data_IF_405447146334
#
_entry.id   IF_405447146334
#
_cell.length_a   1.000
_cell.length_b   1.000
_cell.length_c   1.000
_cell.angle_alpha   90.00
_cell.angle_beta   90.00
_cell.angle_gamma   90.00
#
_symmetry.space_group_name_H-M   'P 1'
#
loop_
_entity.id
_entity.type
_entity.pdbx_description
1 polymer ?
#
# COMPACT_ATOMS: atom_id res chain seq x y z
N UNK A 1 10.92 -29.13 13.02
CA UNK A 1 9.89 -29.56 11.99
C UNK A 1 7.93 -28.92 12.50
N UNK A 2 7.76 -29.21 13.68
CA UNK A 2 6.51 -28.77 14.18
C UNK A 2 6.85 -27.24 13.70
N UNK A 3 7.48 -26.59 14.26
CA UNK A 3 7.60 -25.05 14.34
C UNK A 3 7.61 -24.29 12.60
N UNK A 4 8.09 -25.14 11.79
CA UNK A 4 8.09 -24.65 10.51
C UNK A 4 6.54 -25.28 10.39
N UNK A 5 6.15 -26.22 10.49
CA UNK A 5 4.47 -26.50 10.07
C UNK A 5 3.97 -25.42 10.23
N UNK A 6 3.90 -24.62 11.59
CA UNK A 6 2.75 -23.80 12.26
C UNK A 6 2.86 -22.52 11.53
N UNK A 7 4.01 -21.85 11.02
CA UNK A 7 4.80 -21.10 10.30
C UNK A 7 3.81 -21.54 8.92
N UNK A 8 3.87 -22.35 8.15
CA UNK A 8 3.44 -22.73 6.90
C UNK A 8 1.84 -22.17 7.17
N UNK A 9 1.56 -22.84 7.79
CA UNK A 9 -0.10 -23.33 8.35
C UNK A 9 -0.65 -21.58 8.56
N UNK A 10 0.43 -21.47 9.72
CA UNK A 10 0.06 -19.54 9.90
C UNK A 10 -0.20 -18.84 8.37
N UNK A 11 0.90 -18.40 7.21
CA UNK A 11 1.11 -18.39 6.38
C UNK A 11 -0.33 -18.63 5.37
N UNK A 12 -1.01 -19.83 5.45
CA UNK A 12 -1.85 -20.23 4.49
C UNK A 12 -3.13 -19.38 5.13
N UNK A 13 -3.32 -20.05 6.74
CA UNK A 13 -4.78 -19.25 7.33
C UNK A 13 -4.93 -17.93 6.73
N UNK A 14 -3.93 -16.80 7.02
CA UNK A 14 -3.88 -15.60 7.06
C UNK A 14 -3.90 -15.42 5.12
N UNK A 15 -3.59 -15.90 4.38
CA UNK A 15 -3.63 -15.85 3.18
C UNK A 15 -4.82 -15.49 2.60
N UNK A 16 -5.87 -16.78 3.30
CA UNK A 16 -7.48 -17.31 2.95
C UNK A 16 -8.25 -16.48 3.44
N UNK A 17 -8.02 -15.99 4.54
CA UNK A 17 -8.65 -15.24 5.79
C UNK A 17 -8.84 -13.99 4.77
N UNK A 18 -7.53 -13.08 4.83
CA UNK A 18 -7.47 -11.92 4.20
C UNK A 18 -8.12 -11.65 2.67
N UNK A 19 -7.82 -13.09 1.99
CA UNK A 19 -8.11 -12.93 0.84
C UNK A 19 -9.89 -13.19 0.71
N UNK A 20 -10.35 -13.92 0.90
CA UNK A 20 -11.45 -14.21 1.09
C UNK A 20 -12.32 -12.32 1.76
N UNK A 21 -11.51 -12.03 2.78
CA UNK A 21 -11.70 -10.60 2.92
C UNK A 21 -12.13 -9.23 2.22
N UNK A 22 -10.55 -9.10 1.26
CA UNK A 22 -10.53 -8.15 0.21
C UNK A 22 -11.36 -8.48 -1.20
N UNK A 23 -11.65 -10.05 -1.49
CA UNK A 23 -12.23 -10.18 -2.45
C UNK A 23 -14.17 -9.95 -2.64
N UNK A 24 -14.61 -10.07 -1.35
CA UNK A 24 -15.57 -10.02 -1.10
C UNK A 24 -16.59 -9.53 -0.22
N UNK A 25 -15.96 -8.81 0.66
CA UNK A 25 -15.92 -7.76 2.29
C UNK A 25 -16.30 -8.80 3.11
N UNK A 26 -16.07 -9.74 2.82
CA UNK A 26 -16.79 -10.99 3.67
C UNK A 26 -16.68 -10.94 5.44
N UNK A 27 -16.23 -9.51 5.78
CA UNK A 27 -16.06 -9.25 6.89
C UNK A 27 -17.36 -8.00 7.36
N UNK A 28 -17.52 -7.90 6.03
CA UNK A 28 -18.56 -6.74 6.22
C UNK A 28 -18.08 -5.03 7.08
N UNK A 29 -16.60 -4.97 7.01
CA UNK A 29 -15.84 -3.71 7.25
C UNK A 29 -16.20 -2.66 6.95
N UNK A 30 -15.70 -2.81 5.24
CA UNK A 30 -16.72 -1.51 4.41
C UNK A 30 -17.96 -1.72 4.48
N UNK A 31 -18.96 -0.70 4.19
CA UNK A 31 -20.19 -0.16 3.61
C UNK A 31 -20.36 -1.06 2.37
N UNK A 32 -21.08 -1.63 1.68
CA UNK A 32 -21.25 -2.32 0.62
C UNK A 32 -21.16 -1.60 -0.59
N UNK A 33 -21.85 -0.59 -0.89
CA UNK A 33 -21.81 0.48 -2.09
C UNK A 33 -20.28 1.15 -1.86
N UNK A 34 -19.42 1.13 -1.17
CA UNK A 34 -18.03 1.80 -1.02
C UNK A 34 -16.89 0.99 -1.02
N UNK A 35 -17.32 -0.55 -1.08
CA UNK A 35 -16.31 -1.43 -1.23
C UNK A 35 -16.66 -2.06 -3.07
N UNK A 36 -17.91 -2.07 -3.53
CA UNK A 36 -18.23 -2.20 -4.37
C UNK A 36 -17.92 -1.04 -5.87
N UNK A 37 -17.92 0.64 -5.02
CA UNK A 37 -17.58 1.01 -5.80
C UNK A 37 -15.99 1.74 -5.99
N UNK A 38 -15.32 1.55 -4.74
CA UNK A 38 -13.93 1.98 -4.43
C UNK A 38 -13.33 2.46 -5.38
N UNK A 39 -12.56 3.25 -6.30
CA UNK A 39 -11.61 4.07 -6.74
C UNK A 39 -11.97 2.86 -8.33
N UNK A 40 -13.21 3.08 -8.58
CA UNK A 40 -13.81 2.52 -9.97
C UNK A 40 -13.10 3.06 -11.03
N UNK A 41 -13.39 4.70 -10.69
CA UNK A 41 -12.78 5.78 -11.57
C UNK A 41 -11.25 5.72 -12.11
N UNK A 42 -10.50 5.14 -11.19
CA UNK A 42 -9.46 5.20 -11.29
C UNK A 42 -8.98 3.41 -12.20
N UNK A 43 -9.88 2.98 -11.52
CA UNK A 43 -9.61 1.05 -12.06
C UNK A 43 -10.29 1.12 -13.59
N UNK A 44 -11.26 2.19 -14.11
CA UNK A 44 -11.76 2.70 -15.57
C UNK A 44 -10.38 2.78 -16.50
N UNK A 45 -9.44 3.46 -15.93
CA UNK A 45 -8.41 3.52 -16.65
C UNK A 45 -7.50 2.37 -16.93
N UNK A 46 -7.29 1.13 -16.15
CA UNK A 46 -7.01 -0.03 -16.75
C UNK A 46 -8.12 -0.18 -17.76
N UNK A 47 -9.62 -0.82 -17.47
CA UNK A 47 -10.27 -1.14 -18.36
C UNK A 47 -10.56 -0.62 -19.50
N UNK A 48 -10.00 0.64 -20.21
CA UNK A 48 -10.22 2.10 -21.46
C UNK A 48 -8.81 1.04 -21.81
N UNK A 49 -7.67 1.32 -21.45
CA UNK A 49 -6.63 0.31 -21.96
C UNK A 49 -6.94 -1.22 -22.48
N UNK A 50 -7.75 -1.57 -21.83
CA UNK A 50 -7.56 -2.75 -22.60
C UNK A 50 -8.78 -2.81 -23.06
N UNK A 51 -9.60 -2.07 -23.71
CA UNK A 51 -10.58 -1.54 -24.56
C UNK A 51 -9.79 -1.50 -25.99
N UNK A 52 -8.77 -0.08 -25.50
CA UNK A 52 -8.33 0.50 -26.93
C UNK A 52 -6.82 -1.32 -27.31
N UNK A 53 -6.69 -1.68 -26.49
CA UNK A 53 -5.60 -2.73 -26.55
C UNK A 53 -6.19 -3.90 -27.37
N UNK A 54 -7.79 -3.98 -27.47
CA UNK A 54 -8.26 -4.89 -28.24
C UNK A 54 -8.44 -4.58 -29.84
N UNK A 55 -8.80 -3.08 -30.07
CA UNK A 55 -8.92 -2.74 -31.05
C UNK A 55 -7.52 -1.75 -32.16
N UNK A 56 -6.95 -1.46 -31.37
CA UNK A 56 -5.52 -0.93 -32.01
C UNK A 56 -4.31 -0.80 -31.39
N UNK A 57 -4.27 -2.50 -30.28
CA UNK A 57 -2.63 -2.96 -29.78
C UNK A 57 -2.17 -2.43 -28.76
N UNK A 58 -1.53 -3.26 -27.77
CA UNK A 58 -1.00 -3.42 -26.39
C UNK A 58 -0.79 -1.93 -26.63
N UNK A 59 0.61 -1.56 -26.92
CA UNK A 59 1.75 -0.50 -27.35
C UNK A 59 0.87 0.84 -28.08
N UNK A 60 -0.39 0.64 -28.29
CA UNK A 60 -1.03 2.08 -29.06
C UNK A 60 -1.31 3.42 -27.99
N UNK A 61 -0.61 4.36 -28.67
CA UNK A 61 -0.93 5.26 -27.63
C UNK A 61 0.00 5.19 -26.48
N UNK A 62 1.79 5.02 -26.77
CA UNK A 62 2.55 4.73 -26.08
C UNK A 62 2.56 3.18 -24.66
N UNK A 63 1.38 2.34 -25.00
CA UNK A 63 0.64 1.54 -24.01
C UNK A 63 0.19 2.29 -22.75
N UNK A 64 0.21 3.51 -22.54
CA UNK A 64 -0.50 4.32 -21.22
C UNK A 64 -1.58 3.92 -21.00
N UNK A 65 -2.51 3.82 -19.98
CA UNK A 65 -3.50 3.74 -19.21
C UNK A 65 -4.19 4.69 -19.65
N UNK A 66 -6.01 4.63 -19.66
CA UNK A 66 -6.54 5.85 -20.12
C UNK A 66 -7.80 5.69 -20.11
N UNK A 67 -8.90 6.70 -20.61
CA UNK A 67 -10.40 6.27 -20.83
C UNK A 67 -10.78 6.53 -22.39
N UNK A 68 -11.67 5.65 -22.51
CA UNK A 68 -12.64 5.62 -24.22
C UNK A 68 -13.36 6.13 -24.09
N UNK A 69 -14.13 7.16 -25.21
CA UNK A 69 -15.22 8.07 -25.15
C UNK A 69 -15.81 7.92 -26.45
N UNK A 70 -16.89 8.23 -26.85
CA UNK A 70 -17.71 8.03 -27.50
C UNK A 70 -18.19 6.81 -28.03
N UNK A 71 -18.52 6.38 -26.92
CA UNK A 71 -18.81 4.75 -27.10
C UNK A 71 -20.55 4.28 -27.83
N UNK A 72 -20.24 3.48 -29.01
CA UNK A 72 -21.27 3.31 -29.86
C UNK A 72 -22.38 2.64 -28.91
N UNK A 73 -23.60 2.07 -29.53
CA UNK A 73 -24.48 1.46 -29.06
C UNK A 73 -24.73 1.00 -27.23
N UNK A 74 -24.66 2.19 -26.42
CA UNK A 74 -24.91 2.58 -25.18
C UNK A 74 -26.51 2.55 -25.27
N UNK A 75 -27.25 1.93 -25.10
CA UNK A 75 -28.38 2.26 -24.29
C UNK A 75 -28.71 2.73 -23.43
N UNK A 76 -29.70 3.64 -22.83
CA UNK A 76 -30.10 4.63 -21.77
C UNK A 76 -30.15 3.03 -20.75
N UNK A 77 -30.75 1.88 -21.22
CA UNK A 77 -30.83 0.97 -20.25
C UNK A 77 -29.73 0.19 -19.77
N UNK A 78 -28.58 0.47 -20.31
CA UNK A 78 -27.34 -0.20 -20.66
C UNK A 78 -26.27 0.00 -19.46
N UNK A 79 -26.52 1.35 -18.77
CA UNK A 79 -25.79 2.19 -17.59
C UNK A 79 -26.01 1.09 -16.60
N UNK A 80 -24.98 0.37 -15.98
CA UNK A 80 -24.33 -0.50 -14.69
C UNK A 80 -25.14 0.91 -13.78
N UNK A 81 -25.33 0.84 -12.55
CA UNK A 81 -25.72 1.93 -11.81
C UNK A 81 -24.92 2.13 -10.65
N UNK A 82 -23.64 2.31 -11.23
CA UNK A 82 -22.64 2.39 -10.57
C UNK A 82 -21.75 3.64 -11.27
N UNK A 83 -20.94 4.01 -9.88
CA UNK A 83 -20.05 5.50 -9.99
C UNK A 83 -19.99 5.77 -11.29
N UNK A 84 -21.09 6.84 -11.86
CA UNK A 84 -21.19 7.51 -12.60
C UNK A 84 -21.00 7.25 -14.38
N UNK A 85 -21.44 7.71 -14.98
CA UNK A 85 -21.55 7.33 -16.87
C UNK A 85 -19.97 6.84 -17.63
N UNK A 86 -19.33 7.76 -17.20
CA UNK A 86 -18.05 7.66 -17.64
C UNK A 86 -17.10 5.87 -17.17
N UNK A 87 -17.98 5.62 -16.15
CA UNK A 87 -17.13 4.10 -15.58
C UNK A 87 -17.81 2.65 -15.78
N UNK A 88 -19.21 3.47 -16.00
CA UNK A 88 -20.19 1.97 -16.36
C UNK A 88 -19.68 2.05 -17.70
N UNK A 89 -19.69 3.16 -18.55
CA UNK A 89 -19.32 3.02 -19.94
C UNK A 89 -18.08 2.11 -20.72
N UNK A 90 -16.99 2.15 -19.82
CA UNK A 90 -15.89 1.37 -20.45
C UNK A 90 -15.84 0.18 -19.84
N UNK A 91 -16.84 -0.55 -18.53
CA UNK A 91 -16.70 -2.11 -18.50
C UNK A 91 -17.52 -2.50 -19.35
N UNK A 92 -19.33 -1.63 -19.87
CA UNK A 92 -19.64 -1.82 -21.08
C UNK A 92 -19.33 -2.49 -21.95
N UNK A 93 -18.12 -1.17 -22.72
CA UNK A 93 -17.44 -1.40 -23.75
C UNK A 93 -16.65 -2.59 -23.80
N UNK A 94 -15.82 -3.21 -23.00
CA UNK A 94 -15.26 -4.37 -22.37
C UNK A 94 -15.49 -5.71 -22.53
N UNK A 95 -17.08 -5.54 -21.87
CA UNK A 95 -17.72 -6.59 -21.90
C UNK A 95 -18.09 -6.62 -23.48
N UNK A 96 -18.94 -5.73 -23.95
CA UNK A 96 -19.78 -6.19 -25.52
C UNK A 96 -18.82 -6.36 -26.45
N UNK A 97 -17.59 -5.66 -26.33
CA UNK A 97 -16.66 -5.20 -27.41
C UNK A 97 -17.47 -3.96 -28.45
N UNK A 98 -17.57 -2.91 -27.79
CA UNK A 98 -18.76 -2.14 -28.14
C UNK A 98 -17.34 -1.48 -28.94
N UNK A 99 -17.67 -0.47 -29.93
CA UNK A 99 -16.42 0.75 -30.65
C UNK A 99 -16.25 2.01 -29.90
N UNK A 100 -15.41 2.67 -29.94
CA UNK A 100 -15.56 4.28 -29.46
C UNK A 100 -15.29 4.82 -30.59
N UNK A 101 -15.15 6.47 -29.77
CA UNK A 101 -14.69 7.16 -31.41
C UNK A 101 -12.95 7.95 -31.03
N UNK A 102 -12.96 8.28 -29.44
CA UNK A 102 -11.99 8.47 -28.97
C UNK A 102 -11.03 8.34 -27.49
N UNK A 103 -9.88 8.46 -27.89
CA UNK A 103 -9.20 7.77 -26.14
C UNK A 103 -8.33 8.84 -26.06
N UNK A 104 -8.54 9.11 -24.35
CA UNK A 104 -7.77 10.10 -23.63
C UNK A 104 -6.54 9.61 -22.84
N UNK A 105 -5.33 9.29 -23.42
CA UNK A 105 -4.25 8.29 -22.40
C UNK A 105 -3.94 9.24 -21.03
N UNK A 106 -3.82 8.67 -20.01
CA UNK A 106 -3.78 9.10 -18.69
C UNK A 106 -2.06 9.10 -18.86
N UNK A 107 -1.45 10.47 -18.32
CA UNK A 107 -0.03 10.54 -18.69
C UNK A 107 0.52 10.48 -17.00
N UNK A 108 0.18 10.34 -15.92
CA UNK A 108 0.83 10.24 -14.57
C UNK A 108 1.44 8.35 -14.43
N UNK A 109 1.05 7.56 -15.43
CA UNK A 109 1.37 6.18 -14.70
C UNK A 109 1.82 5.56 -15.82
N UNK A 110 2.51 4.58 -15.83
CA UNK A 110 3.07 3.18 -17.04
C UNK A 110 1.78 2.64 -17.42
N UNK A 111 0.89 1.99 -16.44
CA UNK A 111 -0.16 1.30 -16.97
C UNK A 111 0.54 -0.03 -17.31
N UNK A 112 1.47 -0.48 -16.92
CA UNK A 112 2.27 -1.72 -16.73
C UNK A 112 1.27 -3.43 -16.58
N UNK A 113 0.61 -2.86 -15.41
CA UNK A 113 -0.48 -3.66 -14.78
C UNK A 113 -1.65 -3.82 -15.54
N UNK A 114 -2.40 -2.65 -16.67
CA UNK A 114 -2.91 -2.90 -17.74
C UNK A 114 -2.11 -3.66 -19.06
N UNK A 115 -1.33 -3.45 -19.16
CA UNK A 115 -0.16 -4.15 -20.16
C UNK A 115 -0.22 -5.67 -20.00
N UNK A 116 0.39 -5.99 -18.66
CA UNK A 116 0.21 -7.31 -18.12
C UNK A 116 -1.22 -8.22 -18.31
N UNK A 117 -2.34 -7.72 -17.96
CA UNK A 117 -3.43 -7.88 -17.88
C UNK A 117 -3.98 -8.56 -19.98
N UNK A 118 -3.40 -7.49 -20.35
CA UNK A 118 -3.64 -7.76 -22.06
C UNK A 118 -3.34 -9.03 -22.30
N UNK A 119 -2.05 -9.24 -22.09
CA UNK A 119 -0.87 -10.31 -22.35
C UNK A 119 -1.47 -11.33 -21.67
N UNK A 120 -2.17 -11.67 -20.40
CA UNK A 120 -2.56 -12.53 -19.83
C UNK A 120 -3.76 -13.13 -20.29
N UNK A 121 -4.60 -11.99 -20.92
CA UNK A 121 -6.16 -12.30 -21.74
C UNK A 121 -5.66 -13.14 -22.77
N UNK A 122 -4.87 -13.19 -23.18
CA UNK A 122 -4.50 -13.75 -24.66
C UNK A 122 -3.90 -15.39 -24.69
N UNK A 123 -3.99 -15.37 -23.45
CA UNK A 123 -3.72 -16.82 -22.93
C UNK A 123 -4.73 -17.86 -22.51
N UNK A 124 -5.91 -16.72 -21.77
CA UNK A 124 -6.78 -17.54 -20.95
C UNK A 124 -7.97 -17.80 -22.01
N UNK A 125 -8.76 -18.59 -22.25
CA UNK A 125 -10.40 -18.64 -22.96
C UNK A 125 -11.54 -18.55 -22.29
N UNK A 126 -11.65 -16.97 -21.56
CA UNK A 126 -12.34 -16.73 -20.28
C UNK A 126 -13.12 -15.56 -21.27
N UNK A 127 -14.81 -15.54 -20.94
CA UNK A 127 -15.44 -14.11 -21.16
C UNK A 127 -14.89 -13.12 -20.33
N UNK A 128 -15.21 -12.16 -21.10
CA UNK A 128 -14.45 -10.68 -20.60
C UNK A 128 -14.77 -10.56 -19.12
N UNK A 129 -16.31 -11.05 -18.65
CA UNK A 129 -16.73 -11.02 -16.79
C UNK A 129 -16.07 -11.75 -16.27
N UNK A 130 -15.71 -12.83 -16.63
CA UNK A 130 -15.43 -13.91 -16.09
C UNK A 130 -13.58 -13.76 -15.76
N UNK A 131 -12.94 -13.32 -16.86
CA UNK A 131 -11.55 -12.60 -17.44
C UNK A 131 -11.69 -11.72 -16.11
N UNK A 132 -12.76 -10.38 -15.61
CA UNK A 132 -12.01 -8.78 -15.22
C UNK A 132 -12.33 -10.16 -13.57
N UNK A 133 -13.42 -11.23 -13.19
CA UNK A 133 -13.86 -11.76 -11.90
C UNK A 133 -11.91 -12.22 -11.23
N UNK A 134 -11.67 -13.04 -12.56
CA UNK A 134 -9.99 -13.32 -12.20
C UNK A 134 -9.05 -12.81 -11.75
N UNK A 135 -9.12 -11.81 -12.77
CA UNK A 135 -7.82 -10.21 -12.18
C UNK A 135 -8.08 -9.73 -11.18
N UNK A 136 -9.69 -9.71 -10.60
CA UNK A 136 -9.61 -9.06 -9.28
C UNK A 136 -9.48 -10.10 -7.32
N UNK A 137 -9.67 -11.71 -8.27
CA UNK A 137 -9.23 -12.78 -7.64
C UNK A 137 -7.64 -12.77 -7.13
N UNK A 138 -6.87 -12.67 -8.28
CA UNK A 138 -5.57 -12.93 -8.10
C UNK A 138 -5.15 -11.27 -7.48
N UNK A 139 -5.41 -10.19 -7.83
CA UNK A 139 -5.00 -9.21 -7.21
C UNK A 139 -5.35 -8.98 -5.25
N UNK A 140 -6.80 -9.54 -5.08
CA UNK A 140 -7.11 -9.92 -3.97
C UNK A 140 -6.03 -10.91 -3.06
N UNK A 141 -5.41 -12.35 -3.80
CA UNK A 141 -4.74 -12.82 -3.19
C UNK A 141 -3.27 -12.89 -3.05
N UNK A 142 -3.25 -12.08 -3.90
CA UNK A 142 -1.86 -11.77 -4.22
C UNK A 142 -0.86 -10.74 -2.73
N UNK A 143 -2.11 -9.66 -2.97
CA UNK A 143 -2.10 -8.78 -1.86
C UNK A 143 -2.17 -9.56 -0.02
N UNK A 144 -3.43 -10.44 -0.13
CA UNK A 144 -3.25 -11.07 1.50
C UNK A 144 -2.23 -12.07 1.50
N UNK A 145 -1.43 -12.76 0.15
CA UNK A 145 -0.53 -13.37 0.14
C UNK A 145 0.81 -12.78 1.01
N UNK A 146 0.86 -11.25 0.62
CA UNK A 146 2.09 -10.74 1.03
C UNK A 146 1.88 -10.10 2.09
N UNK A 147 0.66 -9.58 2.62
CA UNK A 147 0.62 -9.40 4.10
C UNK A 147 1.00 -10.28 4.79
N UNK A 148 0.46 -11.68 4.23
CA UNK A 148 0.45 -13.13 5.14
C UNK A 148 2.07 -13.25 5.53
N UNK A 149 2.85 -12.66 4.49
CA UNK A 149 4.25 -13.08 4.70
C UNK A 149 5.20 -11.97 5.91
N UNK A 150 4.18 -10.71 6.09
CA UNK A 150 4.65 -9.82 7.21
C UNK A 150 3.93 -10.26 8.25
N UNK A 151 2.46 -11.11 8.26
CA UNK A 151 2.24 -11.46 9.93
C UNK A 151 3.06 -12.73 9.94
N UNK A 152 3.85 -13.49 8.46
CA UNK A 152 4.58 -14.13 9.23
C UNK A 152 5.95 -14.28 10.07
N UNK A 153 6.73 -13.19 9.43
CA UNK A 153 7.83 -12.08 9.91
C UNK A 153 7.31 -11.99 11.40
N UNK A 154 6.39 -11.58 11.99
CA UNK A 154 5.79 -11.55 13.18
C UNK A 154 6.53 -12.58 14.19
N UNK A 155 5.36 -13.38 13.66
CA UNK A 155 5.40 -14.89 14.31
C UNK A 155 6.73 -15.42 14.67
N UNK A 156 7.53 -15.07 13.47
CA UNK A 156 8.70 -15.67 13.85
C UNK A 156 10.02 -15.37 14.63
N UNK A 157 9.76 -13.65 14.53
CA UNK A 157 10.31 -12.35 15.51
C UNK A 157 9.94 -12.11 16.91
N UNK A 158 8.79 -12.30 16.94
CA UNK A 158 7.61 -11.83 18.07
C UNK A 158 6.76 -12.90 18.50
N UNK A 159 6.58 -13.77 17.82
CA UNK A 159 5.37 -14.76 18.42
C UNK A 159 4.25 -14.94 17.76
N UNK A 160 3.25 -15.77 18.23
CA UNK A 160 1.97 -15.86 17.65
C UNK A 160 0.91 -14.56 17.87
N UNK A 161 1.15 -14.13 19.19
CA UNK A 161 0.23 -12.87 19.80
C UNK A 161 0.14 -11.82 19.22
N UNK A 162 1.93 -11.45 18.77
CA UNK A 162 2.12 -10.53 17.52
C UNK A 162 1.37 -10.61 16.52
N UNK A 163 1.17 -11.87 16.25
CA UNK A 163 0.93 -11.97 14.29
C UNK A 163 -0.23 -11.75 14.43
N UNK A 164 -1.19 -12.80 15.52
CA UNK A 164 -2.46 -12.49 15.28
C UNK A 164 -3.40 -11.20 15.50
N UNK A 165 -2.62 -10.34 16.33
CA UNK A 165 -2.70 -8.78 16.37
C UNK A 165 -3.01 -8.10 15.14
N UNK A 166 -1.63 -8.35 14.52
CA UNK A 166 -1.54 -7.54 13.26
C UNK A 166 -2.75 -8.30 11.96
N UNK A 167 -2.58 -9.32 12.19
CA UNK A 167 -3.74 -10.11 10.96
C UNK A 167 -5.22 -9.87 11.55
N UNK A 168 -5.40 -9.75 12.85
CA UNK A 168 -6.66 -9.14 13.19
C UNK A 168 -7.23 -7.84 12.65
N UNK A 169 -6.07 -6.74 13.06
CA UNK A 169 -6.23 -5.29 12.62
C UNK A 169 -6.02 -5.21 11.14
N UNK A 170 -5.47 -6.14 10.56
CA UNK A 170 -5.83 -5.90 9.03
C UNK A 170 -6.94 -6.47 8.61
N UNK A 171 -7.59 -7.73 8.93
CA UNK A 171 -9.12 -8.04 8.75
C UNK A 171 -9.82 -6.86 9.19
N UNK A 172 -10.04 -6.44 10.28
CA UNK A 172 -10.84 -5.10 10.47
C UNK A 172 -10.80 -3.89 10.10
N UNK A 173 -9.89 -3.59 8.99
CA UNK A 173 -9.14 -1.87 8.24
C UNK A 173 -10.57 -2.10 6.83
N UNK A 174 -11.29 -1.08 6.79
CA UNK A 174 -12.00 -0.76 5.44
C UNK A 174 -10.82 -0.52 4.83
N UNK A 175 -9.94 0.31 5.22
CA UNK A 175 -9.17 1.10 4.16
C UNK A 175 -8.35 -0.68 3.24
N UNK A 176 -8.05 -1.22 3.77
CA UNK A 176 -7.08 -2.28 3.20
C UNK A 176 -8.20 -2.99 2.39
N UNK A 177 -9.16 -3.44 3.10
CA UNK A 177 -10.55 -4.01 2.35
C UNK A 177 -11.00 -3.95 1.21
N UNK A 178 -10.92 -2.12 0.94
CA UNK A 178 -11.76 -1.81 -0.20
C UNK A 178 -10.63 -1.72 -0.95
N UNK A 179 -9.34 -1.90 -1.27
CA UNK A 179 -8.15 -1.34 -2.02
C UNK A 179 -7.62 -3.01 -2.47
N UNK A 180 -8.33 -4.15 -1.64
CA UNK A 180 -7.47 -5.20 -1.99
C UNK A 180 -7.83 -6.14 -3.53
N UNK A 181 -8.95 -5.94 -4.02
CA UNK A 181 -8.96 -6.48 -5.19
C UNK A 181 -9.03 -5.50 -6.37
N UNK A 182 -8.60 -4.35 -6.01
CA UNK A 182 -8.61 -3.35 -6.99
C UNK A 182 -7.78 -3.16 -8.39
N UNK A 183 -7.63 -3.43 -9.65
CA UNK A 183 -7.04 -3.47 -10.25
C UNK A 183 -6.34 -2.12 -11.03
N UNK A 184 -6.30 -0.93 -10.39
CA UNK A 184 -5.36 0.01 -10.82
C UNK A 184 -4.34 -0.15 -9.12
N UNK A 185 -4.65 -0.37 -8.05
CA UNK A 185 -4.10 0.09 -7.04
C UNK A 185 -3.32 -1.28 -6.61
N UNK A 186 -3.23 -2.85 -7.63
CA UNK A 186 -2.42 -3.73 -7.12
C UNK A 186 -1.88 -4.10 -6.00
N UNK A 187 -2.48 -3.55 -4.91
CA UNK A 187 -1.71 -3.30 -3.41
C UNK A 187 -0.77 -4.48 -3.17
N UNK A 188 -0.42 -5.48 -3.51
CA UNK A 188 0.63 -6.44 -3.57
C UNK A 188 2.38 -5.94 -3.66
N UNK A 189 2.43 -5.15 -4.68
CA UNK A 189 3.38 -4.52 -5.49
C UNK A 189 3.97 -3.50 -4.28
N UNK A 190 3.32 -2.49 -3.67
CA UNK A 190 3.54 -1.53 -3.08
C UNK A 190 4.90 -2.21 -1.88
N UNK A 191 3.75 -3.22 -1.48
CA UNK A 191 4.64 -3.84 -0.24
C UNK A 191 5.95 -4.98 -0.57
N UNK A 192 6.23 -5.56 -1.84
CA UNK A 192 7.43 -6.31 -2.22
C UNK A 192 8.66 -5.90 -2.05
N UNK A 193 9.16 -3.97 -1.68
CA UNK A 193 10.55 -3.70 -1.59
C UNK A 193 10.28 -4.04 -0.11
N UNK A 194 9.71 -3.38 0.59
CA UNK A 194 9.76 -4.12 2.02
C UNK A 194 10.00 -5.41 2.44
N UNK A 195 8.76 -6.50 1.65
CA UNK A 195 9.41 -8.07 1.80
C UNK A 195 10.63 -8.11 1.49
N UNK A 196 11.57 -7.83 1.18
CA UNK A 196 12.74 -7.45 0.02
C UNK A 196 13.96 -7.29 1.21
N UNK A 197 13.67 -6.23 2.13
CA UNK A 197 14.55 -6.08 3.04
C UNK A 197 14.62 -6.33 4.42
N UNK A 198 13.08 -6.85 4.52
CA UNK A 198 13.23 -7.97 5.67
C UNK A 198 13.85 -9.47 5.67
N UNK A 199 13.57 -9.77 4.49
CA UNK A 199 14.00 -11.19 3.76
C UNK A 199 15.30 -10.76 3.45
N UNK A 200 15.98 -9.97 3.31
CA UNK A 200 17.30 -10.06 3.02
C UNK A 200 17.99 -9.65 4.45
N UNK A 201 17.56 -8.73 5.17
CA UNK A 201 18.45 -8.30 6.34
C UNK A 201 18.43 -9.81 7.53
N UNK A 202 16.76 -10.61 7.62
CA UNK A 202 16.71 -11.84 8.31
C UNK A 202 17.81 -12.68 7.89
N UNK A 203 17.49 -13.09 6.49
CA UNK A 203 18.56 -14.52 5.97
C UNK A 203 20.09 -13.95 5.59
N UNK A 204 20.22 -12.60 5.90
CA UNK A 204 21.73 -12.24 5.71
C UNK A 204 22.22 -12.02 4.43
N UNK A 205 21.21 -12.03 3.31
CA UNK A 205 21.50 -12.54 1.67
C UNK A 205 23.31 -11.45 1.22
N UNK A 206 23.87 -11.59 0.44
CA UNK A 206 24.60 -10.68 0.02
C UNK A 206 23.95 -9.60 -0.65
N UNK A 207 24.87 -8.15 -0.45
CA UNK A 207 24.41 -6.93 -0.45
C UNK A 207 24.50 -7.17 -2.50
N UNK A 208 24.81 -7.90 -3.19
CA UNK A 208 24.40 -7.63 -4.22
C UNK A 208 23.08 -8.38 -5.24
N UNK A 209 23.12 -8.92 -3.98
CA UNK A 209 21.23 -10.20 -3.91
C UNK A 209 20.06 -8.87 -3.44
N UNK A 210 20.38 -8.13 -2.46
CA UNK A 210 19.72 -7.37 -1.94
C UNK A 210 19.84 -6.47 -3.04
N UNK A 211 20.59 -5.71 -3.39
CA UNK A 211 20.66 -5.07 -4.54
C UNK A 211 20.09 -4.74 -5.44
N UNK A 212 19.81 -6.08 -6.20
CA UNK A 212 19.26 -6.58 -7.45
C UNK A 212 17.57 -6.28 -6.79
N UNK A 213 17.60 -7.39 -5.93
CA UNK A 213 16.27 -7.82 -5.43
C UNK A 213 15.05 -6.10 -5.34
N UNK A 214 15.95 -5.13 -4.91
CA UNK A 214 15.19 -3.66 -4.18
C UNK A 214 15.01 -3.15 -5.78
N UNK A 215 16.42 -3.16 -6.57
CA UNK A 215 15.60 -2.37 -7.84
C UNK A 215 14.99 -3.14 -8.26
N UNK A 216 14.60 -4.44 -8.42
CA UNK A 216 13.35 -5.11 -9.25
C UNK A 216 12.18 -4.65 -8.77
N UNK A 217 11.89 -5.11 -6.81
CA UNK A 217 11.15 -4.81 -6.64
C UNK A 217 10.33 -3.37 -6.73
N UNK A 218 11.07 -2.46 -6.35
CA UNK A 218 10.75 -0.57 -6.85
C UNK A 218 10.16 -0.47 -8.31
N UNK A 219 11.33 -1.33 -8.96
CA UNK A 219 11.05 -1.14 -10.37
C UNK A 219 9.66 -1.70 -10.87
N UNK A 220 8.87 -3.23 -10.58
CA UNK A 220 7.62 -3.44 -10.31
C UNK A 220 6.42 -2.72 -9.68
N UNK A 221 6.99 -2.06 -8.87
CA UNK A 221 6.25 -1.31 -8.06
C UNK A 221 5.63 0.08 -9.31
N UNK A 222 6.35 0.61 -9.86
CA UNK A 222 6.87 2.01 -10.62
C UNK A 222 6.07 1.63 -11.84
N UNK A 223 6.71 0.17 -12.57
CA UNK A 223 5.71 -0.19 -13.82
C UNK A 223 4.21 -0.58 -13.40
N UNK A 224 3.51 -0.68 -12.16
CA UNK A 224 2.55 -1.37 -12.63
C UNK A 224 1.52 -0.38 -11.55
N UNK A 225 1.79 0.47 -10.09
CA UNK A 225 1.83 1.86 -10.06
C UNK A 225 2.11 3.08 -10.21
N UNK A 226 2.50 3.21 -10.94
CA UNK A 226 3.54 4.42 -11.16
C UNK A 226 4.06 4.92 -9.89
N UNK A 227 4.06 6.13 -9.63
CA UNK A 227 4.59 7.12 -8.49
C UNK A 227 3.17 7.37 -7.34
N UNK A 228 2.72 6.47 -7.38
CA UNK A 228 1.35 7.18 -6.13
C UNK A 228 1.97 6.22 -4.80
N UNK A 229 2.02 6.97 -4.24
CA UNK A 229 2.53 7.00 -2.80
C UNK A 229 4.26 6.32 -2.89
N UNK A 230 5.03 6.75 -3.85
CA UNK A 230 5.92 6.45 -3.64
C UNK A 230 7.15 6.44 -2.72
N UNK A 231 6.86 8.23 -1.90
CA UNK A 231 7.60 8.18 -0.41
C UNK A 231 7.17 7.17 0.58
N UNK A 232 6.11 6.86 0.83
CA UNK A 232 5.51 5.95 1.50
C UNK A 232 6.34 4.63 1.01
N UNK A 233 5.74 4.60 0.09
CA UNK A 233 6.71 2.85 -0.12
C UNK A 233 8.55 2.85 0.02
N UNK A 234 9.28 4.16 -0.27
CA UNK A 234 10.50 4.04 -0.08
C UNK A 234 10.93 3.88 1.40
N UNK A 235 10.08 4.89 2.16
CA UNK A 235 10.44 4.70 4.02
C UNK A 235 9.77 3.73 4.07
N UNK A 236 8.57 3.16 3.84
CA UNK A 236 8.44 1.51 4.05
C UNK A 236 9.58 0.31 4.34
N UNK A 237 10.18 0.40 3.05
CA UNK A 237 11.09 -0.42 1.95
C UNK A 237 11.96 -0.01 3.22
N UNK A 238 13.04 0.90 3.54
CA UNK A 238 14.32 1.05 4.86
C UNK A 238 14.09 0.93 5.92
N UNK A 239 12.42 0.76 6.89
CA UNK A 239 12.12 0.70 7.54
C UNK A 239 12.97 -0.66 8.58
N UNK A 240 12.85 -1.74 7.80
CA UNK A 240 13.27 -2.81 8.74
C UNK A 240 15.08 -2.62 8.74
N UNK A 241 15.77 -2.06 8.35
CA UNK A 241 17.04 -1.44 8.65
C UNK A 241 17.41 -1.07 10.06
N UNK A 242 16.34 0.11 9.97
CA UNK A 242 16.16 0.65 11.54
C UNK A 242 15.84 -0.34 12.65
N UNK A 243 14.75 -1.24 12.21
CA UNK A 243 14.80 -2.71 13.43
C UNK A 243 15.70 -3.01 14.03
N UNK A 244 16.34 -3.32 12.51
CA UNK A 244 17.88 -4.48 12.61
C UNK A 244 19.05 -3.71 13.99
N UNK A 245 19.14 -2.41 12.62
CA UNK A 245 20.31 -1.47 13.59
C UNK A 245 20.13 -1.27 15.24
N UNK A 246 18.64 -1.33 15.78
CA UNK A 246 18.51 -1.32 16.95
C UNK A 246 18.75 -2.95 17.61
N UNK A 247 17.84 -4.07 16.96
CA UNK A 247 17.97 -5.49 17.62
C UNK A 247 18.99 -6.12 17.67
N UNK A 248 20.16 -5.88 16.38
CA UNK A 248 21.58 -6.77 16.30
C UNK A 248 22.33 -5.88 17.28
N UNK A 249 22.07 -4.75 17.79
CA UNK A 249 23.11 -3.65 17.79
C UNK A 249 24.50 -3.30 17.16
N UNK A 250 23.73 -2.89 15.69
CA UNK A 250 24.87 -2.55 15.03
C UNK A 250 25.34 -1.00 15.10
N UNK A 251 26.55 -0.41 14.89
CA UNK A 251 27.16 0.79 14.88
C UNK A 251 26.09 1.50 13.84
N UNK A 252 25.78 2.75 14.10
CA UNK A 252 25.21 4.17 13.42
C UNK A 252 26.25 4.12 12.14
N UNK A 253 27.06 3.89 12.12
CA UNK A 253 27.82 4.02 10.22
C UNK A 253 27.42 3.20 9.50
N UNK A 254 27.27 1.83 9.91
CA UNK A 254 27.32 0.89 9.54
C UNK A 254 25.75 0.69 8.67
N UNK A 255 24.64 1.38 9.55
CA UNK A 255 23.33 1.38 9.30
C UNK A 255 22.79 2.82 8.06
N UNK A 256 23.53 3.95 7.95
CA UNK A 256 24.23 5.09 7.56
C UNK A 256 24.46 4.30 5.79
N UNK A 257 25.21 3.47 6.40
CA UNK A 257 26.08 2.87 4.98
C UNK A 257 24.51 2.11 3.83
N UNK A 258 23.95 1.24 5.19
CA UNK A 258 23.11 0.35 4.43
C UNK A 258 21.94 0.86 3.55
N UNK A 259 21.57 1.93 4.49
CA UNK A 259 20.20 3.26 4.32
C UNK A 259 20.72 3.65 3.15
N UNK A 260 21.84 3.74 2.65
CA UNK A 260 22.53 5.00 1.60
C UNK A 260 22.68 3.82 0.18
N UNK A 261 23.11 2.47 0.36
CA UNK A 261 23.06 1.71 -0.74
C UNK A 261 21.38 1.60 -1.07
N UNK A 262 20.47 0.67 -0.03
CA UNK A 262 19.02 0.68 -0.64
C UNK A 262 18.78 1.85 -1.09
N UNK A 263 18.76 3.37 -0.61
CA UNK A 263 17.84 4.46 -1.21
C UNK A 263 18.44 4.57 -2.31
N UNK A 264 19.63 4.60 -2.64
CA UNK A 264 20.57 5.20 -3.60
C UNK A 264 19.99 3.93 -4.96
N UNK A 265 20.04 2.35 -4.84
CA UNK A 265 19.58 1.61 -5.01
C UNK A 265 17.93 1.66 -6.30
N UNK A 266 17.21 2.14 -4.95
CA UNK A 266 15.99 2.31 -4.94
C UNK A 266 15.54 3.77 -5.84
N UNK A 267 16.46 4.82 -5.81
CA UNK A 267 16.36 5.68 -6.81
C UNK A 267 17.05 5.39 -8.02
N UNK A 268 17.63 5.21 -8.26
CA UNK A 268 17.70 4.15 -9.76
C UNK A 268 16.71 3.59 -10.43
N UNK A 269 16.03 3.18 -9.55
CA UNK A 269 15.03 1.96 -9.99
C UNK A 269 13.80 2.68 -10.27
N UNK A 270 13.43 4.74 -9.40
CA UNK A 270 12.66 5.28 -10.00
C UNK A 270 12.98 5.88 -11.01
N UNK A 271 13.98 6.55 -11.19
CA UNK A 271 14.33 7.37 -12.53
C UNK A 271 14.40 6.37 -13.83
N UNK A 272 14.94 5.33 -13.52
CA UNK A 272 15.10 4.07 -14.80
C UNK A 272 12.98 4.22 -15.18
N UNK A 273 12.25 4.31 -14.42
CA UNK A 273 10.71 3.89 -14.54
C UNK A 273 10.32 5.37 -15.34
N UNK A 274 10.95 6.44 -14.77
CA UNK A 274 10.55 7.73 -15.37
C UNK A 274 10.61 7.96 -16.07
N UNK A 275 11.85 7.88 -16.78
CA UNK A 275 12.67 7.72 -18.00
C UNK A 275 11.48 6.81 -18.85
N UNK A 276 10.89 5.20 -18.97
CA UNK A 276 9.57 4.83 -19.43
C UNK A 276 9.01 5.73 -19.78
N UNK A 277 8.32 6.47 -18.85
CA UNK A 277 7.18 6.89 -18.83
C UNK A 277 7.49 8.24 -19.67
N UNK A 278 8.34 9.24 -19.30
CA UNK A 278 8.42 9.88 -20.20
C UNK A 278 8.86 9.62 -21.90
N UNK A 279 9.12 8.29 -22.62
CA UNK A 279 9.56 8.00 -23.46
C UNK A 279 7.76 7.73 -24.36
N UNK A 280 6.91 7.17 -23.02
CA UNK A 280 5.53 6.47 -23.42
C UNK A 280 4.56 7.93 -23.55
N UNK A 281 4.80 9.31 -23.00
CA UNK A 281 4.46 10.27 -23.64
C UNK A 281 5.20 11.00 -24.38
N UNK A 282 6.06 10.73 -24.48
CA UNK A 282 6.70 11.62 -25.76
C UNK A 282 6.26 10.91 -26.87
N UNK A 283 5.73 9.71 -27.25
CA UNK A 283 5.22 8.78 -28.31
C UNK A 283 3.61 9.56 -28.01
N UNK A 284 3.06 10.45 -27.85
CA UNK A 284 2.28 10.67 -27.69
C UNK A 284 2.16 12.51 -28.15
N UNK A 285 2.77 13.18 -27.39
CA UNK A 285 3.12 14.87 -27.23
C UNK A 285 4.24 15.03 -28.10
N UNK A 286 4.76 14.01 -28.86
CA UNK A 286 5.60 14.23 -29.91
C UNK A 286 7.10 15.15 -29.40
N UNK A 287 7.14 14.33 -28.50
CA UNK A 287 9.04 14.47 -28.02
C UNK A 287 9.30 14.58 -26.34
N UNK A 288 10.65 14.08 -26.30
CA UNK A 288 11.06 13.66 -24.85
C UNK A 288 10.90 14.74 -23.87
N UNK A 289 10.89 15.92 -24.29
CA UNK A 289 10.93 17.42 -23.37
C UNK A 289 9.33 17.69 -23.35
N UNK A 290 8.58 17.35 -24.14
CA UNK A 290 6.91 17.16 -23.70
C UNK A 290 6.44 16.40 -22.71
N UNK A 291 7.60 15.61 -22.58
CA UNK A 291 6.96 14.29 -21.39
C UNK A 291 7.73 14.51 -20.21
N UNK A 292 9.09 15.14 -20.11
CA UNK A 292 9.82 15.30 -19.06
C UNK A 292 9.06 16.32 -18.54
N UNK A 293 8.23 17.77 -19.19
CA UNK A 293 7.69 19.06 -18.73
C UNK A 293 6.13 18.11 -18.37
N UNK A 294 5.82 17.49 -18.59
CA UNK A 294 4.35 17.05 -18.08
C UNK A 294 4.98 16.11 -16.81
N UNK A 295 5.70 15.30 -16.45
CA UNK A 295 6.23 14.76 -15.32
C UNK A 295 6.77 15.51 -14.02
N UNK A 296 7.44 16.59 -14.06
CA UNK A 296 8.33 17.12 -13.47
C UNK A 296 7.81 18.74 -13.07
N UNK A 297 7.13 18.94 -14.15
CA UNK A 297 6.51 20.58 -14.23
C UNK A 297 5.08 20.65 -14.06
N UNK A 298 4.09 19.58 -14.97
CA UNK A 298 2.98 19.95 -14.69
C UNK A 298 2.22 18.83 -13.45
N UNK A 299 2.89 17.26 -13.82
CA UNK A 299 2.26 16.32 -12.41
C UNK A 299 2.57 16.86 -11.25
N UNK A 300 4.09 17.22 -11.23
CA UNK A 300 4.72 17.54 -9.73
C UNK A 300 4.08 18.50 -8.96
N UNK A 301 4.09 19.79 -10.01
CA UNK A 301 3.57 20.93 -9.27
C UNK A 301 2.14 20.83 -9.30
N UNK A 302 0.95 20.37 -9.62
CA UNK A 302 -0.31 20.48 -9.58
C UNK A 302 -0.93 19.50 -7.99
N UNK A 303 0.37 18.54 -7.74
CA UNK A 303 0.03 17.53 -6.85
C UNK A 303 0.84 17.73 -5.32
N UNK A 304 2.05 18.80 -5.51
CA UNK A 304 2.88 19.06 -4.34
C UNK A 304 2.24 20.58 -3.86
N UNK A 305 3.82 21.77 -4.03
CA UNK A 305 3.21 23.09 -3.50
C UNK A 305 3.85 24.19 -4.53
N UNK A 306 3.32 23.43 -5.94
CA UNK A 306 3.03 24.51 -7.00
C UNK A 306 1.72 25.92 -6.77
N UNK A 307 2.48 26.62 -7.68
CA UNK A 307 2.03 28.04 -7.23
C UNK A 307 0.74 27.80 -8.16
N UNK A 308 -0.92 28.20 -7.47
CA UNK A 308 -2.47 27.68 -7.64
C UNK A 308 -2.48 28.85 -8.91
N UNK A 309 -1.75 29.79 -8.98
CA UNK A 309 -2.27 30.93 -10.67
C UNK A 309 -1.67 29.65 -11.55
N UNK A 310 -0.49 28.90 -11.52
CA UNK A 310 -0.19 28.33 -12.67
C UNK A 310 -1.08 26.46 -12.88
N UNK A 311 -2.02 26.67 -12.76
CA UNK A 311 -2.71 25.44 -12.29
C UNK A 311 -4.07 25.52 -12.62
N UNK A 312 -5.20 24.85 -13.31
CA UNK A 312 -6.50 24.75 -13.67
C UNK A 312 -6.82 24.76 -12.21
N UNK A 313 -7.48 26.01 -11.82
CA UNK A 313 -8.69 26.14 -10.84
C UNK A 313 -9.50 24.76 -9.80
N UNK A 314 -9.63 24.17 -10.62
CA UNK A 314 -9.73 22.52 -9.58
C UNK A 314 -8.87 22.18 -8.49
N UNK A 315 -7.36 23.02 -8.54
CA UNK A 315 -6.14 22.47 -8.10
C UNK A 315 -6.09 23.53 -6.96
N UNK A 316 -6.65 24.98 -7.19
CA UNK A 316 -6.23 25.83 -6.29
C UNK A 316 -6.44 25.61 -4.74
N UNK A 317 -7.38 25.30 -4.44
CA UNK A 317 -7.76 25.32 -2.98
C UNK A 317 -6.82 24.04 -2.03
N UNK A 318 -6.10 22.90 -3.29
CA UNK A 318 -5.21 21.86 -2.55
C UNK A 318 -3.87 22.62 -2.75
N UNK A 319 -3.86 23.94 -3.47
CA UNK A 319 -2.18 24.44 -3.60
C UNK A 319 -1.91 25.17 -2.40
N UNK A 320 -3.14 25.96 -2.28
CA UNK A 320 -3.59 26.98 -1.38
C UNK A 320 -3.29 26.58 0.16
N UNK A 321 -3.91 25.70 0.47
CA UNK A 321 -3.91 24.76 1.77
C UNK A 321 -2.80 24.57 2.25
N UNK A 322 -2.74 24.33 4.28
CA UNK A 322 -1.42 24.74 4.55
C UNK A 322 -0.81 23.02 4.91
N UNK A 323 0.01 22.47 5.43
CA UNK A 323 0.20 21.33 5.34
C UNK A 323 -0.21 20.90 6.53
N UNK A 324 -0.47 21.44 7.80
CA UNK A 324 -0.72 20.97 8.97
C UNK A 324 -2.41 20.34 8.60
N UNK A 325 -3.55 21.33 7.65
CA UNK A 325 -4.45 21.18 7.76
C UNK A 325 -4.97 20.16 6.94
N UNK A 326 -4.03 19.52 5.80
CA UNK A 326 -3.91 18.36 5.36
C UNK A 326 -3.40 17.14 6.19
N UNK A 327 -2.51 17.04 6.99
CA UNK A 327 -2.36 16.69 7.71
C UNK A 327 -3.20 15.72 8.80
N UNK A 328 -3.81 16.61 9.91
CA UNK A 328 -4.82 16.76 10.11
C UNK A 328 -6.38 16.08 10.08
N UNK A 329 -6.80 16.27 8.27
CA UNK A 329 -7.63 15.64 7.98
C UNK A 329 -7.83 13.88 8.17
N UNK A 330 -6.41 13.28 7.95
CA UNK A 330 -5.82 12.32 7.76
C UNK A 330 -5.48 11.81 9.61
N UNK A 331 -5.14 12.53 10.30
CA UNK A 331 -5.61 11.98 11.68
C UNK A 331 -6.66 11.79 12.27
N UNK A 332 -7.75 12.74 12.03
CA UNK A 332 -9.30 12.65 12.03
C UNK A 332 -9.69 11.33 11.36
N UNK A 333 -9.37 10.57 10.05
CA UNK A 333 -10.22 10.02 10.16
C UNK A 333 -10.00 8.30 10.45
N UNK A 334 -11.27 7.47 10.52
CA UNK A 334 -11.00 6.96 11.16
C UNK A 334 -10.17 5.15 10.58
N UNK A 335 -9.90 4.25 11.12
CA UNK A 335 -8.85 2.88 11.02
C UNK A 335 -10.04 2.11 11.06
N UNK A 336 -10.80 2.30 11.75
CA UNK A 336 -12.08 1.07 12.20
C UNK A 336 -13.11 1.65 12.30
N UNK A 337 -14.13 1.63 11.20
CA UNK A 337 -15.95 1.83 12.03
C UNK A 337 -16.48 0.66 11.81
N UNK A 338 -16.99 0.06 13.29
CA UNK A 338 -17.58 -1.36 13.43
C UNK A 338 -19.37 -0.75 13.20
N UNK A 339 -19.52 0.13 12.82
CA UNK A 339 -21.31 0.22 12.65
C UNK A 339 -21.88 -0.32 11.56
N UNK A 340 -21.20 -0.90 10.55
CA UNK A 340 -21.64 -1.95 9.38
C UNK A 340 -21.40 -3.24 10.13
N UNK A 341 -20.37 -3.35 10.89
CA UNK A 341 -20.48 -4.88 11.28
C UNK A 341 -21.77 -5.07 12.52
N UNK A 342 -21.66 -4.33 13.39
CA UNK A 342 -22.78 -4.37 14.64
C UNK A 342 -24.01 -4.11 14.34
N UNK A 343 -24.20 -3.41 12.91
CA UNK A 343 -26.21 -2.65 12.83
C UNK A 343 -26.13 -1.62 13.59
N UNK A 344 -25.22 -0.83 13.97
CA UNK A 344 -25.77 0.34 14.70
C UNK A 344 -24.97 2.09 13.79
N UNK A 345 -25.76 2.36 14.53
CA UNK A 345 -24.90 4.03 14.16
C UNK A 345 -24.27 4.80 15.71
N UNK A 346 -23.72 4.18 16.16
CA UNK A 346 -22.89 4.41 17.50
C UNK A 346 -21.75 5.23 16.80
N UNK A 347 -21.50 6.59 17.26
CA UNK A 347 -19.72 7.02 16.81
C UNK A 347 -19.04 6.89 17.81
N UNK A 348 -19.46 5.63 19.24
CA UNK A 348 -18.63 5.23 19.99
C UNK A 348 -17.76 3.95 19.44
N UNK A 349 -17.99 3.01 18.14
CA UNK A 349 -17.62 2.43 17.01
C UNK A 349 -16.93 2.63 16.65
N UNK A 350 -16.55 4.11 16.12
CA UNK A 350 -15.33 4.08 15.74
C UNK A 350 -13.90 4.79 16.01
N UNK A 351 -12.89 3.90 15.39
CA UNK A 351 -12.01 4.31 15.93
C UNK A 351 -10.77 5.11 14.80
N UNK A 352 -10.49 5.98 15.53
CA UNK A 352 -9.17 7.63 14.48
C UNK A 352 -8.33 7.43 14.59
N UNK A 353 -7.29 7.65 13.46
CA UNK A 353 -5.81 7.46 13.39
C UNK A 353 -5.46 7.69 14.44
N UNK A 354 -5.43 9.01 14.85
CA UNK A 354 -5.15 9.79 16.39
C UNK A 354 -5.19 8.92 17.64
N UNK A 355 -6.64 8.37 17.86
CA UNK A 355 -6.87 7.31 19.31
C UNK A 355 -5.68 5.97 18.65
N UNK A 356 -5.66 5.45 17.75
CA UNK A 356 -4.78 4.52 17.65
C UNK A 356 -3.32 5.02 18.10
N UNK A 357 -2.37 5.99 17.43
CA UNK A 357 -1.26 6.68 17.23
C UNK A 357 -0.80 6.76 18.42
N UNK A 358 -2.19 7.80 19.59
CA UNK A 358 -1.70 7.77 21.26
C UNK A 358 -1.84 6.39 21.57
N UNK A 359 -2.44 5.04 21.30
CA UNK A 359 -2.16 3.89 22.18
C UNK A 359 -0.77 3.31 21.80
N UNK A 360 -0.33 3.63 20.62
CA UNK A 360 0.94 2.98 20.47
C UNK A 360 1.87 3.72 20.90
N UNK A 361 1.98 5.65 21.41
CA UNK A 361 2.40 5.80 22.18
C UNK A 361 2.92 5.60 23.36
N UNK A 362 1.72 5.45 24.17
CA UNK A 362 1.34 4.49 25.40
C UNK A 362 2.78 3.53 25.82
N UNK A 363 2.32 2.38 24.32
CA UNK A 363 2.90 0.80 24.38
C UNK A 363 4.50 1.71 24.03
N UNK A 364 4.36 2.65 23.67
CA UNK A 364 5.93 2.63 23.45
C UNK A 364 6.44 2.96 24.41
N UNK A 365 5.94 4.04 25.10
CA UNK A 365 6.33 4.55 26.59
C UNK A 365 6.59 3.37 27.60
N UNK A 366 5.94 2.28 27.61
CA UNK A 366 5.59 0.98 28.44
C UNK A 366 6.95 0.09 27.98
N UNK A 367 7.12 0.16 26.66
CA UNK A 367 8.43 -0.97 26.25
C UNK A 367 9.59 0.24 26.95
N UNK A 368 9.95 1.49 26.35
CA UNK A 368 11.24 2.12 27.04
C UNK A 368 11.17 1.84 29.26
N UNK A 369 9.86 2.21 29.38
CA UNK A 369 10.13 2.01 30.91
C UNK A 369 10.49 0.51 31.47
N UNK A 370 10.27 -0.79 30.15
CA UNK A 370 11.10 -1.92 30.62
C UNK A 370 12.23 -1.90 30.25
N UNK A 371 12.71 -1.21 28.90
CA UNK A 371 14.23 -1.42 29.00
C UNK A 371 14.62 -1.20 30.08
N UNK A 372 14.27 0.51 30.85
CA UNK A 372 15.03 1.27 31.94
C UNK A 372 15.08 0.47 33.06
N UNK A 373 14.42 -0.48 33.18
CA UNK A 373 14.02 -1.12 34.22
C UNK A 373 15.09 -2.39 34.17
N UNK A 374 14.90 -3.34 33.33
CA UNK A 374 15.89 -4.05 32.91
C UNK A 374 17.21 -4.09 32.94
N UNK A 375 17.78 -2.59 32.52
CA UNK A 375 18.84 -1.42 32.98
C UNK A 375 19.75 -1.33 33.97
N UNK A 376 18.55 -1.68 34.90
CA UNK A 376 18.56 -1.39 36.68
C UNK A 376 18.66 -2.74 37.16
N UNK A 377 18.20 -4.17 36.45
CA UNK A 377 18.32 -5.76 37.16
C UNK A 377 17.10 -5.82 37.61
N UNK A 378 15.90 -4.80 37.87
CA UNK A 378 15.20 -5.25 38.07
C UNK A 378 13.84 -5.88 37.58
N UNK A 379 13.95 -6.01 36.36
CA UNK A 379 13.10 -7.19 35.07
C UNK A 379 14.26 -7.96 34.90
N UNK A 380 13.21 -9.11 35.11
CA UNK A 380 14.20 -10.64 34.94
C UNK A 380 13.63 -10.84 33.87
N UNK A 381 14.36 -10.13 32.28
CA UNK A 381 13.72 -9.88 30.91
C UNK A 381 15.43 -10.56 30.00
N UNK A 382 15.20 -11.38 28.97
CA UNK A 382 16.15 -11.53 27.88
C UNK A 382 17.28 -10.18 26.83
N UNK A 383 18.35 -9.99 26.85
CA UNK A 383 18.68 -8.84 26.79
C UNK A 383 17.75 -8.93 25.22
N UNK A 384 18.19 -10.30 24.53
CA UNK A 384 17.36 -10.08 22.82
C UNK A 384 16.55 -9.67 22.97
N UNK A 385 15.46 -9.78 23.50
CA UNK A 385 13.61 -9.88 23.96
C UNK A 385 13.50 -8.32 23.75
N UNK A 386 14.46 -7.40 25.05
CA UNK A 386 13.71 -6.01 25.12
C UNK A 386 15.17 -5.61 23.80
N UNK A 387 15.83 -5.78 23.42
CA UNK A 387 16.82 -5.41 22.27
C UNK A 387 15.72 -5.02 21.48
N UNK A 388 14.68 -6.61 20.24
CA UNK A 388 13.90 -6.67 19.52
C UNK A 388 12.46 -5.80 20.08
N UNK A 389 12.33 -5.88 21.07
CA UNK A 389 11.01 -4.55 21.46
C UNK A 389 11.34 -3.15 21.77
N UNK A 390 12.41 -3.10 21.81
CA UNK A 390 12.88 -1.52 21.72
C UNK A 390 12.91 -0.89 20.21
N UNK A 391 13.98 -1.82 19.61
CA UNK A 391 13.98 -1.89 17.93
C UNK A 391 12.97 -1.62 17.47
N UNK A 392 11.81 -2.56 17.48
CA UNK A 392 10.53 -2.31 17.21
C UNK A 392 9.72 -1.05 17.48
N UNK A 393 9.89 -0.76 18.39
CA UNK A 393 9.45 0.60 18.91
C UNK A 393 10.13 1.79 18.28
N UNK A 394 11.22 1.44 17.69
CA UNK A 394 12.06 2.55 16.90
C UNK A 394 11.45 2.82 15.70
N UNK A 395 11.12 1.48 15.10
CA UNK A 395 10.81 1.30 13.47
C UNK A 395 9.63 1.44 13.49
N UNK A 396 8.15 1.40 14.57
CA UNK A 396 6.97 2.25 14.57
C UNK A 396 7.15 3.49 14.08
N UNK A 397 8.13 4.20 15.05
CA UNK A 397 7.99 5.90 14.86
C UNK A 397 8.45 5.96 13.87
N UNK A 398 9.71 5.57 13.64
CA UNK A 398 10.42 6.13 11.98
C UNK A 398 9.48 5.85 11.01
N UNK A 399 8.53 4.24 11.31
CA UNK A 399 7.34 4.28 9.72
C UNK A 399 6.36 5.00 10.03
N UNK A 400 6.14 5.57 11.26
CA UNK A 400 5.36 7.19 11.07
C UNK A 400 5.58 7.76 9.71
N UNK A 401 6.88 7.79 8.99
CA UNK A 401 7.72 9.06 8.52
C UNK A 401 6.92 8.84 7.25
N UNK A 402 6.35 7.45 6.56
CA UNK A 402 6.10 7.13 5.59
C UNK A 402 4.99 7.70 4.84
N UNK A 403 3.83 7.84 6.02
CA UNK A 403 2.26 8.41 5.40
C UNK A 403 2.46 9.85 5.08
N UNK A 404 3.62 10.39 6.31
CA UNK A 404 3.71 11.54 6.67
C UNK A 404 4.47 12.14 5.39
N UNK A 405 5.76 11.47 4.88
CA UNK A 405 6.18 12.19 3.54
C UNK A 405 5.52 12.32 2.54
N UNK A 406 4.11 11.36 2.30
CA UNK A 406 3.38 11.35 1.16
C UNK A 406 2.26 12.52 1.73
N UNK A 407 1.70 12.85 2.81
CA UNK A 407 1.08 14.33 3.25
C UNK A 407 1.67 15.12 3.24
N UNK A 408 3.16 15.22 3.45
CA UNK A 408 3.62 16.99 3.38
C UNK A 408 4.70 17.12 2.24
N UNK A 409 4.82 16.08 1.42
CA UNK A 409 5.53 16.67 -0.50
C UNK A 409 4.43 16.52 -1.32
N UNK A 410 3.48 15.82 -1.18
CA UNK A 410 2.57 15.93 -2.15
C UNK A 410 0.95 16.08 -1.43
N UNK A 411 1.07 17.43 -0.72
CA UNK A 411 0.28 18.48 -0.06
C UNK A 411 -1.11 18.62 -0.95
N UNK A 412 -1.28 19.01 -2.55
CA UNK A 412 -1.94 19.28 -3.29
C UNK A 412 -2.76 17.72 -3.45
N UNK A 413 -2.21 16.67 -3.76
CA UNK A 413 -2.83 15.73 -3.85
C UNK A 413 -3.41 15.00 -2.93
N UNK A 414 -2.87 15.09 -1.15
CA UNK A 414 -3.54 14.62 -0.07
C UNK A 414 -4.43 15.67 0.09
N UNK A 415 -4.61 16.95 -0.37
CA UNK A 415 -5.92 17.63 0.12
C UNK A 415 -7.16 17.24 -0.36
N UNK A 416 -7.41 16.89 -1.53
CA UNK A 416 -7.80 16.49 -2.96
C UNK A 416 -8.73 14.79 -2.54
N UNK A 417 -7.57 13.84 -2.04
CA UNK A 417 -7.80 12.42 -2.13
C UNK A 417 -7.95 11.83 -0.95
N UNK A 418 -8.82 12.33 -0.01
CA UNK A 418 -9.01 12.40 1.53
C UNK A 418 -10.00 10.14 1.08
N UNK A 419 -10.30 10.59 0.20
CA UNK A 419 -11.04 9.20 -0.03
C UNK A 419 -10.38 8.05 -0.43
N UNK A 420 -9.25 7.91 -0.48
CA UNK A 420 -7.96 6.33 -0.97
C UNK A 420 -6.65 6.76 0.36
N UNK A 421 -6.09 8.24 0.49
CA UNK A 421 -4.91 8.42 0.75
C UNK A 421 -4.65 8.07 2.41
N UNK A 422 -5.76 7.74 2.96
CA UNK A 422 -5.85 6.77 4.28
C UNK A 422 -4.84 5.79 4.43
N UNK A 423 -5.01 5.03 3.57
CA UNK A 423 -4.00 3.74 2.78
C UNK A 423 -3.18 3.64 3.68
N UNK A 424 -2.40 4.89 3.14
CA UNK A 424 -0.72 5.58 3.53
C UNK A 424 -0.34 4.31 5.33
N UNK A 425 -1.24 5.00 5.97
CA UNK A 425 -1.17 4.44 7.30
C UNK A 425 -0.61 3.10 7.68
N UNK A 426 -1.83 2.18 6.48
CA UNK A 426 -1.25 0.76 6.76
C UNK A 426 -0.14 0.34 6.05
N UNK A 427 0.94 1.39 5.90
CA UNK A 427 2.46 1.31 5.06
C UNK A 427 3.59 1.88 5.39
N UNK A 428 4.23 1.04 6.56
CA UNK A 428 4.09 0.12 7.13
C UNK A 428 3.22 0.69 8.61
N UNK A 429 3.38 1.70 8.81
CA UNK A 429 3.02 2.31 10.51
C UNK A 429 2.19 1.30 11.48
N UNK A 430 0.64 1.13 10.80
CA UNK A 430 -0.06 0.31 11.93
C UNK A 430 0.21 -0.97 12.02
N UNK A 431 0.74 -1.67 11.03
CA UNK A 431 0.82 -2.99 10.99
C UNK A 431 2.21 -3.55 12.26
N UNK A 432 3.28 -2.85 11.88
CA UNK A 432 4.19 -2.33 12.97
C UNK A 432 3.78 -1.98 14.44
N UNK A 433 2.72 -0.86 14.62
CA UNK A 433 2.08 -0.26 15.79
C UNK A 433 1.40 -1.58 16.40
N UNK A 434 0.44 -2.51 15.39
CA UNK A 434 -0.31 -3.74 16.07
C UNK A 434 0.86 -4.43 16.28
N UNK A 435 2.03 -4.81 15.81
CA UNK A 435 2.82 -6.04 16.23
C UNK A 435 3.37 -5.83 17.20
N UNK A 436 3.75 -4.34 17.61
CA UNK A 436 4.53 -3.87 18.76
C UNK A 436 3.49 -3.97 20.23
N UNK A 437 2.10 -4.06 19.77
CA UNK A 437 0.95 -4.19 21.17
C UNK A 437 1.48 -5.72 21.70
N UNK A 438 1.30 -6.29 20.82
CA UNK A 438 1.08 -7.55 20.53
C UNK A 438 2.25 -8.13 21.20
N UNK A 439 3.63 -8.24 20.46
CA UNK A 439 4.81 -8.33 21.31
C UNK A 439 5.03 -8.45 22.75
N UNK A 440 4.81 -6.71 22.86
CA UNK A 440 4.68 -6.04 24.27
C UNK A 440 4.04 -7.44 25.16
N UNK A 441 2.24 -7.57 24.77
CA UNK A 441 1.58 -7.96 25.40
C UNK A 441 1.77 -9.67 26.06
N UNK A 442 2.88 -9.94 24.98
CA UNK A 442 3.53 -11.33 25.12
C UNK A 442 4.82 -11.34 26.09
N UNK A 443 5.38 -10.25 25.65
CA UNK A 443 6.35 -10.03 27.02
C UNK A 443 5.87 -10.16 28.84
N UNK A 444 5.32 -9.48 28.38
CA UNK A 444 4.48 -9.03 30.04
C UNK A 444 3.84 -10.49 30.51
N UNK A 445 2.91 -11.22 29.36
CA UNK A 445 2.60 -12.52 30.08
C UNK A 445 3.86 -13.26 30.44
N UNK A 446 4.49 -13.15 29.57
CA UNK A 446 5.75 -14.53 30.17
C UNK A 446 6.31 -13.77 31.01
N UNK A 447 6.95 -13.05 31.58
CA UNK A 447 7.35 -12.09 32.71
C UNK A 447 6.14 -12.30 33.79
N UNK A 448 5.11 -12.08 33.83
CA UNK A 448 3.93 -12.46 34.65
C UNK A 448 3.94 -14.18 35.63
N UNK A 449 4.34 -14.55 34.40
CA UNK A 449 4.02 -16.52 34.81
C UNK A 449 5.47 -16.33 35.14
N UNK A 450 6.35 -16.32 34.92
CA UNK A 450 8.07 -16.32 35.81
C UNK A 450 8.09 -15.67 36.97
N UNK A 451 7.58 -15.29 37.17
CA UNK A 451 7.34 -14.27 38.81
C UNK A 451 6.89 -15.16 39.25
N UNK A 452 5.26 -15.91 38.90
CA UNK A 452 4.74 -16.38 39.90
C UNK A 452 5.30 -18.11 39.99
N UNK A 453 6.37 -18.55 39.29
CA UNK A 453 7.01 -19.92 39.49
C UNK A 453 7.82 -20.03 39.88
N UNK A 454 8.79 -18.65 40.11
CA UNK A 454 9.89 -18.10 40.97
C UNK A 454 9.57 -18.01 42.41
N UNK A 455 8.45 -17.48 43.01
CA UNK A 455 7.67 -17.95 43.96
C UNK A 455 7.26 -18.76 44.48
#
# INVERSE_FOLDING_TARGET
MKDLIKSHLLLLISTLLLGTGFLNNQFKMAEQGWFQNHQQDTESLVIGRMVKAKRDGIFSVGGLTGQVTGIQQLTANNTLKWSGEAVSSQYQAYYNGLDFTSFNPYFSQIGFQAISFCLIEKILPLSPQHYIMLLKFLNAYSFAFVLSLIIRWFNLEFGLLSALLVMLTTICSHWVTVFGRNLWWVMWAFYLPYLVSLHHLRQKTSTNTAIILIYVTVFIKCLCNGYEYITTTLLMMVTPYIYYWRAEGWNFKYLVQQLLIAGTTAMVSVLSTTIILAVQISAVKGGLKAGLHHIFIYSVGKRTHGDAGSYPEVYANSLKADVITVVNKYLEGFIFDFNQVLGGSSPNLNVTYQTVIFVFACISCLVWLCHFLFKQGKLPLEEESISKLTGLSIAVWFSFLAPLSWMVIFKGHSYIHTHMNFITWHMPFTLLGFGLLGAFLSMLVATIYNLRHNQ
#
